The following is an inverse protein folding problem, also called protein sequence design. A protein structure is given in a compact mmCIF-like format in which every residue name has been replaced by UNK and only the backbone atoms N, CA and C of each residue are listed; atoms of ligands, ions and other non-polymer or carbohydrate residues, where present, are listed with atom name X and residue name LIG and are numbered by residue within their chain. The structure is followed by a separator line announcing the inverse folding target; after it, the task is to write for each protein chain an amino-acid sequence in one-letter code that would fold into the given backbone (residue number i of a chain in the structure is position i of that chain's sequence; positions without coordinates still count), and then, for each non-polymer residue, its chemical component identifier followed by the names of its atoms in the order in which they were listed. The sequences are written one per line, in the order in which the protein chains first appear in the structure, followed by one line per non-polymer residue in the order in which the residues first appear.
data_IF_454802264596
#
_entry.id   IF_454802264596
#
_cell.length_a   1.000
_cell.length_b   1.000
_cell.length_c   1.000
_cell.angle_alpha   90.00
_cell.angle_beta   90.00
_cell.angle_gamma   90.00
#
_symmetry.space_group_name_H-M   'P 1'
#
loop_
_entity.id
_entity.type
_entity.pdbx_description
1 polymer ?
#
# COMPACT_ATOMS: atom_id res chain seq x y z
N UNK A 1 -13.42 7.87 11.56
CA UNK A 1 -13.02 9.44 10.09
C UNK A 1 -11.32 9.48 10.34
N UNK A 2 -11.10 9.00 8.97
CA UNK A 2 -9.63 9.18 8.61
C UNK A 2 -9.12 10.60 8.61
N UNK A 3 -7.76 11.25 9.57
CA UNK A 3 -7.57 12.65 9.18
C UNK A 3 -7.30 13.18 7.82
N UNK A 4 -7.86 14.18 7.72
CA UNK A 4 -7.24 14.63 5.99
C UNK A 4 -5.71 14.81 5.87
N UNK A 5 -5.47 14.56 4.56
CA UNK A 5 -4.15 14.67 4.89
C UNK A 5 -3.58 16.56 5.09
N UNK A 6 -2.58 16.16 5.17
CA UNK A 6 -2.02 17.68 5.37
C UNK A 6 -1.94 18.36 4.00
N UNK A 7 -2.39 20.19 3.78
CA UNK A 7 -2.70 20.76 2.84
C UNK A 7 -1.35 21.08 1.89
N UNK A 8 -1.42 20.73 0.75
CA UNK A 8 0.21 21.52 0.04
C UNK A 8 0.41 23.01 0.81
N UNK A 9 -0.07 23.40 1.68
CA UNK A 9 0.41 24.74 1.94
C UNK A 9 0.83 24.74 3.44
N UNK A 10 0.81 23.24 3.53
CA UNK A 10 1.15 23.50 5.41
C UNK A 10 2.58 22.33 4.94
N UNK A 11 2.57 21.95 3.57
CA UNK A 11 4.09 21.15 3.47
C UNK A 11 4.73 22.58 3.41
N UNK A 12 4.38 23.71 2.32
CA UNK A 12 5.13 24.85 1.90
C UNK A 12 5.72 25.53 3.44
N UNK A 13 4.81 25.76 4.21
CA UNK A 13 4.83 26.16 5.43
C UNK A 13 6.04 25.72 6.25
N UNK A 14 6.18 24.14 6.65
CA UNK A 14 7.25 23.49 7.14
C UNK A 14 8.46 23.44 5.81
N UNK A 15 8.32 23.35 5.12
CA UNK A 15 9.75 23.53 4.36
C UNK A 15 10.10 24.98 4.69
N UNK A 16 9.58 26.02 4.58
CA UNK A 16 9.83 27.44 5.06
C UNK A 16 10.60 27.61 6.38
N UNK A 17 10.06 26.80 7.32
CA UNK A 17 10.38 26.47 8.87
C UNK A 17 11.84 26.51 8.98
N UNK A 18 11.75 24.84 7.87
CA UNK A 18 12.78 24.21 8.17
C UNK A 18 13.90 24.52 7.47
N UNK A 19 14.08 25.44 6.49
CA UNK A 19 14.93 26.53 5.83
C UNK A 19 15.19 27.42 7.11
N UNK A 20 14.91 27.91 7.61
CA UNK A 20 14.41 29.27 8.27
C UNK A 20 15.57 28.84 9.83
N UNK A 21 15.38 27.00 9.96
CA UNK A 21 15.94 27.13 11.04
C UNK A 21 17.22 26.50 11.09
N UNK A 22 17.53 26.13 10.06
CA UNK A 22 19.08 25.58 9.21
C UNK A 22 19.89 26.31 8.41
N UNK A 23 19.53 26.84 7.66
CA UNK A 23 20.04 27.78 6.43
C UNK A 23 20.18 29.49 7.06
N UNK A 24 21.50 30.01 7.01
CA UNK A 24 21.72 31.10 7.32
C UNK A 24 21.65 32.01 6.08
N UNK A 25 21.22 33.15 6.45
CA UNK A 25 20.43 34.39 5.84
C UNK A 25 21.41 34.67 4.19
N UNK A 26 22.73 34.56 4.37
CA UNK A 26 23.91 35.08 3.06
C UNK A 26 23.20 33.75 2.08
N UNK A 27 23.20 32.42 2.67
CA UNK A 27 23.26 31.56 1.54
C UNK A 27 21.99 30.69 1.47
N UNK A 28 20.84 32.13 1.90
CA UNK A 28 19.51 31.13 1.49
C UNK A 28 19.07 30.98 -0.16
N UNK A 29 19.24 31.96 -1.11
CA UNK A 29 19.51 32.12 -2.12
C UNK A 29 20.09 30.65 -2.96
N UNK A 30 21.12 30.53 -2.65
CA UNK A 30 21.93 29.36 -3.27
C UNK A 30 21.54 27.92 -3.16
N UNK A 31 21.36 27.78 -1.41
CA UNK A 31 20.58 26.74 -1.03
C UNK A 31 19.35 26.30 -1.80
N UNK A 32 18.13 27.50 -1.89
CA UNK A 32 17.07 27.56 -2.32
C UNK A 32 17.14 26.97 -3.52
N UNK A 33 18.37 27.55 -4.65
CA UNK A 33 18.21 26.82 -5.84
C UNK A 33 18.51 25.48 -6.25
N UNK A 34 19.46 25.06 -5.46
CA UNK A 34 19.50 23.90 -5.19
C UNK A 34 18.74 22.68 -4.79
N UNK A 35 17.82 23.27 -4.42
CA UNK A 35 16.80 22.54 -3.58
C UNK A 35 15.44 22.53 -4.82
N UNK A 36 15.37 23.71 -5.65
CA UNK A 36 14.84 23.67 -6.89
C UNK A 36 13.62 24.41 -6.39
N UNK A 37 13.96 25.72 -5.81
CA UNK A 37 13.34 26.55 -5.31
C UNK A 37 13.84 27.92 -6.12
N UNK A 38 12.71 28.44 -6.83
CA UNK A 38 13.50 29.88 -8.21
C UNK A 38 13.28 31.21 -6.70
N UNK A 39 14.48 31.53 -6.58
CA UNK A 39 14.62 33.21 -6.29
C UNK A 39 13.86 34.35 -7.17
N UNK A 40 13.40 35.18 -6.41
CA UNK A 40 12.78 35.89 -6.83
C UNK A 40 13.22 37.21 -6.52
N UNK A 41 13.65 38.35 -6.82
CA UNK A 41 14.41 39.45 -6.59
C UNK A 41 13.25 40.58 -6.22
N UNK A 42 12.19 40.40 -6.78
CA UNK A 42 11.17 41.58 -6.54
C UNK A 42 10.36 41.10 -5.22
N UNK A 43 10.70 42.47 -4.55
CA UNK A 43 9.59 42.41 -3.37
C UNK A 43 10.27 43.13 -1.94
N UNK A 44 9.78 43.91 -1.19
CA UNK A 44 10.37 43.92 0.30
C UNK A 44 9.70 42.68 1.31
N UNK A 45 10.94 41.85 1.64
CA UNK A 45 10.67 40.68 2.10
C UNK A 45 11.36 41.09 3.35
N UNK A 46 10.51 40.73 5.01
CA UNK A 46 10.83 40.75 6.47
C UNK A 46 10.98 39.73 7.28
N UNK A 47 11.15 38.00 6.29
CA UNK A 47 11.57 37.71 7.42
C UNK A 47 11.75 35.79 6.54
N UNK A 48 13.13 35.38 6.50
CA UNK A 48 13.32 33.88 5.86
C UNK A 48 12.54 33.35 5.43
N UNK A 49 11.77 32.81 6.77
CA UNK A 49 10.41 32.21 6.27
C UNK A 49 9.23 32.21 4.85
N UNK A 50 9.03 33.91 4.98
CA UNK A 50 8.43 34.28 4.09
C UNK A 50 9.11 34.38 2.84
N UNK A 51 10.32 34.89 2.97
CA UNK A 51 11.02 35.01 1.54
C UNK A 51 11.10 33.47 0.65
N UNK A 52 11.38 32.02 1.47
CA UNK A 52 10.51 30.86 0.85
C UNK A 52 9.73 30.57 0.90
N UNK A 53 8.54 30.66 1.52
CA UNK A 53 7.25 31.03 1.01
C UNK A 53 7.11 31.51 -0.73
N UNK A 54 7.47 32.67 -0.80
CA UNK A 54 7.08 33.51 -1.84
C UNK A 54 7.84 32.89 -3.11
N UNK A 55 9.38 32.59 -3.36
CA UNK A 55 9.99 31.72 -4.16
C UNK A 55 9.44 30.44 -4.25
N UNK A 56 8.99 29.78 -3.41
CA UNK A 56 8.18 28.33 -3.73
C UNK A 56 7.65 28.23 -4.63
N UNK A 57 7.36 27.08 -5.15
CA UNK A 57 6.02 26.76 -6.50
C UNK A 57 4.71 26.68 -5.42
N UNK A 58 3.54 26.49 -6.24
CA UNK A 58 2.12 26.35 -5.68
C UNK A 58 1.70 25.41 -6.20
N UNK A 59 2.82 24.54 -7.21
CA UNK A 59 2.27 23.34 -7.35
C UNK A 59 2.49 22.03 -6.70
N UNK A 60 1.45 21.19 -6.63
CA UNK A 60 1.60 20.19 -5.69
C UNK A 60 3.05 19.02 -6.10
N UNK A 61 2.99 18.58 -6.96
CA UNK A 61 4.16 17.77 -7.56
C UNK A 61 5.49 18.37 -7.40
N UNK A 62 5.45 19.91 -7.30
CA UNK A 62 7.21 20.05 -7.55
C UNK A 62 7.17 20.40 -6.03
N UNK A 63 5.97 20.91 -5.18
CA UNK A 63 6.25 21.12 -3.42
C UNK A 63 6.55 20.17 -3.12
N UNK A 64 5.94 18.79 -3.14
CA UNK A 64 6.38 17.71 -2.61
C UNK A 64 7.98 17.02 -3.29
N UNK A 65 8.57 17.31 -4.22
CA UNK A 65 9.57 17.16 -4.84
C UNK A 65 10.77 17.93 -4.14
N UNK A 66 10.34 19.01 -3.84
CA UNK A 66 10.79 20.05 -2.70
C UNK A 66 11.34 19.54 -1.56
N UNK A 67 10.36 19.46 -0.72
CA UNK A 67 9.86 18.49 0.73
C UNK A 67 10.92 17.53 0.72
N UNK A 68 10.76 16.35 -0.19
CA UNK A 68 11.80 15.29 -0.16
C UNK A 68 13.12 15.56 0.10
N UNK A 69 13.49 16.58 -1.36
CA UNK A 69 15.08 17.38 -1.30
C UNK A 69 15.24 17.80 0.53
N UNK A 70 14.68 18.94 0.72
CA UNK A 70 14.48 19.23 2.19
C UNK A 70 14.35 18.22 3.13
N UNK A 71 13.63 17.36 3.67
CA UNK A 71 13.54 16.38 4.44
C UNK A 71 14.88 15.68 4.58
N UNK A 72 15.44 15.26 3.60
CA UNK A 72 16.98 14.84 3.29
C UNK A 72 17.77 15.74 3.76
N UNK A 73 18.06 16.67 3.59
CA UNK A 73 19.29 17.86 3.88
C UNK A 73 18.96 18.70 5.25
N UNK A 74 17.41 18.72 5.79
CA UNK A 74 17.81 20.06 6.47
C UNK A 74 16.27 18.80 7.34
N UNK A 75 16.31 18.10 8.13
CA UNK A 75 15.01 17.41 8.96
C UNK A 75 15.08 18.02 9.86
N UNK A 76 13.77 18.45 9.77
CA UNK A 76 12.81 18.86 11.02
C UNK A 76 11.83 17.68 11.46
N UNK A 77 11.02 17.50 12.92
CA UNK A 77 9.86 16.84 12.96
C UNK A 77 8.72 17.53 12.66
N UNK A 78 8.21 18.52 12.13
CA UNK A 78 7.31 19.06 11.79
C UNK A 78 7.61 19.00 10.39
N UNK A 79 8.26 19.12 9.65
CA UNK A 79 8.25 18.69 7.77
C UNK A 79 8.67 17.34 7.65
N UNK A 80 9.23 16.80 8.35
CA UNK A 80 9.03 15.38 8.05
C UNK A 80 7.46 14.50 8.09
N UNK A 81 7.03 15.08 9.61
CA UNK A 81 5.55 14.61 9.61
C UNK A 81 4.14 15.13 8.45
N UNK A 82 4.83 16.30 8.39
CA UNK A 82 3.73 17.11 7.12
C UNK A 82 4.14 16.19 5.84
N UNK A 83 5.41 15.74 5.72
CA UNK A 83 5.82 15.38 4.43
C UNK A 83 5.31 13.84 4.73
N UNK A 84 5.40 12.95 5.45
CA UNK A 84 5.32 12.03 5.80
C UNK A 84 3.80 11.34 6.02
N UNK A 85 2.87 12.08 6.07
CA UNK A 85 1.65 11.86 6.43
C UNK A 85 0.64 12.31 5.25
N UNK A 86 1.56 13.39 4.67
CA UNK A 86 0.82 13.19 3.11
C UNK A 86 1.25 12.55 2.16
N UNK A 87 2.73 11.97 2.03
CA UNK A 87 3.32 10.70 1.36
C UNK A 87 2.60 9.20 1.50
N UNK A 88 1.89 9.00 2.75
CA UNK A 88 1.36 7.91 3.62
C UNK A 88 0.32 7.68 2.49
N UNK A 89 0.86 6.35 1.96
CA UNK A 89 0.01 4.90 0.83
C UNK A 89 -0.30 4.14 1.84
N UNK A 90 -1.50 3.03 1.60
CA UNK A 90 -2.28 2.08 2.41
C UNK A 90 -0.82 1.00 2.17
N UNK A 91 -0.27 0.12 3.05
CA UNK A 91 -1.14 0.07 4.64
C UNK A 91 -0.86 0.97 5.17
N UNK A 92 -1.35 1.45 6.13
CA UNK A 92 -1.54 2.53 7.46
C UNK A 92 -1.72 1.54 8.58
N UNK A 93 -0.89 2.21 9.94
CA UNK A 93 -1.20 1.25 10.72
C UNK A 93 -2.36 1.75 11.68
N UNK A 94 -3.83 1.47 11.82
CA UNK A 94 -4.74 1.89 12.64
C UNK A 94 -4.66 2.66 13.92
N UNK A 95 -4.88 3.57 14.06
CA UNK A 95 -4.90 3.70 15.54
C UNK A 95 -6.16 2.94 16.40
N UNK A 96 -6.55 1.96 16.05
CA UNK A 96 -6.97 0.94 17.12
C UNK A 96 -5.95 0.00 17.43
N UNK A 97 -5.17 -0.20 16.01
CA UNK A 97 -4.09 -1.42 16.29
C UNK A 97 -2.74 -0.52 16.88
N UNK A 98 -2.47 0.68 16.79
CA UNK A 98 -1.52 1.07 18.08
C UNK A 98 -1.93 1.55 19.27
N UNK A 99 -3.45 1.37 19.66
CA UNK A 99 -3.32 1.73 20.57
C UNK A 99 -3.32 0.95 21.67
N UNK A 100 -3.74 -0.84 20.71
CA UNK A 100 -3.64 -2.02 21.35
C UNK A 100 -2.16 -2.57 21.40
N UNK A 101 -1.40 -2.21 20.55
CA UNK A 101 -0.08 -2.30 20.47
C UNK A 101 0.83 -1.63 21.69
N UNK A 102 0.22 -0.40 22.12
CA UNK A 102 0.65 0.49 22.83
C UNK A 102 0.33 -0.29 24.50
N UNK A 103 -0.74 -0.86 24.45
CA UNK A 103 -1.15 -1.56 25.65
C UNK A 103 -0.40 -3.21 25.81
N UNK A 104 0.26 -3.65 25.02
CA UNK A 104 0.42 -4.62 25.32
C UNK A 104 1.86 -4.87 25.36
N UNK A 105 2.73 -3.50 24.72
CA UNK A 105 3.99 -3.02 24.91
C UNK A 105 4.27 -2.65 26.61
N UNK A 106 3.21 -2.19 27.26
CA UNK A 106 3.35 -2.01 28.58
C UNK A 106 3.27 -2.59 29.14
N UNK A 107 2.74 -4.09 28.95
CA UNK A 107 3.16 -5.66 30.04
C UNK A 107 4.58 -6.10 29.67
N UNK A 108 5.51 -5.43 28.79
CA UNK A 108 6.97 -6.06 28.51
C UNK A 108 7.48 -5.48 29.49
N UNK A 109 9.19 -5.85 29.57
CA UNK A 109 9.58 -5.27 30.34
C UNK A 109 10.04 -3.89 30.06
N UNK A 110 11.21 -3.22 30.67
CA UNK A 110 11.24 -1.64 30.30
C UNK A 110 12.23 -1.51 29.11
N UNK A 111 11.51 -0.95 28.27
CA UNK A 111 12.25 -0.72 26.99
C UNK A 111 13.23 0.02 26.25
N UNK A 112 13.87 0.68 27.58
CA UNK A 112 15.17 1.50 27.70
C UNK A 112 16.22 1.00 27.60
N UNK A 113 16.06 0.37 28.30
CA UNK A 113 17.70 -0.59 28.17
C UNK A 113 18.40 0.36 29.77
N UNK A 114 20.04 0.30 29.38
CA UNK A 114 20.49 0.86 30.33
C UNK A 114 20.97 2.41 29.03
N UNK A 115 20.84 2.70 28.47
CA UNK A 115 20.78 4.12 27.58
C UNK A 115 19.74 4.95 28.11
N UNK A 116 18.69 4.43 28.23
CA UNK A 116 17.71 5.04 29.10
C UNK A 116 16.86 5.65 27.84
N UNK A 117 15.78 6.43 28.59
CA UNK A 117 14.61 6.57 27.67
C UNK A 117 14.95 8.29 27.04
N UNK A 118 15.52 9.03 26.74
CA UNK A 118 15.93 9.85 26.04
C UNK A 118 17.03 9.58 24.97
N UNK A 119 17.89 8.38 25.17
CA UNK A 119 18.69 8.03 24.56
C UNK A 119 17.25 7.19 22.78
N UNK A 120 16.53 6.69 23.20
CA UNK A 120 15.48 6.22 22.00
C UNK A 120 14.58 7.02 21.85
N UNK A 121 14.32 8.55 22.34
CA UNK A 121 12.91 8.66 22.36
C UNK A 121 13.62 10.05 21.46
N UNK A 122 14.16 10.91 22.05
CA UNK A 122 15.16 12.47 21.91
C UNK A 122 15.47 11.91 20.18
N UNK A 123 15.53 11.39 19.57
CA UNK A 123 16.37 10.96 18.14
C UNK A 123 15.04 11.05 17.05
N UNK A 124 13.74 10.93 17.66
CA UNK A 124 12.72 10.71 16.72
C UNK A 124 11.77 11.89 17.08
N UNK A 125 11.95 12.43 18.84
CA UNK A 125 10.85 13.36 18.19
C UNK A 125 11.70 14.66 19.52
N UNK A 126 12.14 15.56 18.78
CA UNK A 126 12.63 16.58 19.38
C UNK A 126 12.58 17.32 21.17
N UNK A 127 12.47 16.70 22.02
CA UNK A 127 12.22 16.69 23.31
C UNK A 127 12.00 18.05 24.00
N UNK A 128 12.84 18.73 23.40
CA UNK A 128 13.23 20.14 23.72
C UNK A 128 12.16 20.90 23.27
N UNK A 129 11.89 21.02 21.93
CA UNK A 129 10.85 21.76 21.02
C UNK A 129 9.42 21.73 21.40
N UNK A 130 9.07 20.35 22.60
CA UNK A 130 7.95 19.77 22.71
C UNK A 130 7.24 20.53 24.16
N UNK A 131 5.69 21.61 24.34
CA UNK A 131 6.03 21.85 25.68
C UNK A 131 5.60 20.88 26.87
N UNK A 132 6.00 21.17 27.74
CA UNK A 132 5.72 20.57 28.86
C UNK A 132 3.97 20.55 28.90
N UNK A 133 3.71 19.16 29.67
CA UNK A 133 2.44 19.00 30.36
C UNK A 133 1.93 19.27 31.50
N UNK A 134 3.33 19.86 32.23
CA UNK A 134 3.18 20.47 33.78
C UNK A 134 3.31 21.67 33.99
N UNK A 135 2.48 22.11 34.64
CA UNK A 135 2.46 24.04 35.19
C UNK A 135 4.02 24.21 35.71
N UNK A 136 4.84 23.31 36.06
CA UNK A 136 6.57 24.00 36.44
C UNK A 136 7.48 23.98 35.60
N UNK A 137 6.99 22.81 34.59
CA UNK A 137 8.27 22.61 33.24
C UNK A 137 8.08 23.36 32.38
N UNK A 138 9.21 23.50 31.23
CA UNK A 138 8.84 24.02 30.18
C UNK A 138 8.86 23.16 28.65
N UNK A 139 9.44 22.30 29.29
CA UNK A 139 9.25 21.18 27.92
C UNK A 139 8.85 19.51 28.25
N UNK A 140 8.73 18.74 27.45
CA UNK A 140 8.82 17.01 27.20
C UNK A 140 9.58 16.58 28.15
N UNK A 141 11.25 18.09 27.45
CA UNK A 141 12.04 17.16 28.25
C UNK A 141 12.50 16.91 30.06
N UNK A 142 11.93 17.89 30.42
CA UNK A 142 11.61 18.19 31.95
C UNK A 142 10.68 17.18 32.68
N UNK A 143 9.61 17.39 31.82
CA UNK A 143 8.51 16.03 32.09
C UNK A 143 9.08 14.57 32.13
N UNK A 144 9.97 14.42 30.95
CA UNK A 144 10.28 12.90 31.45
C UNK A 144 11.42 12.80 31.81
N UNK A 145 12.49 13.58 32.84
CA UNK A 145 12.88 14.11 33.43
C UNK A 145 12.88 13.63 34.92
N UNK A 146 11.74 14.64 35.16
CA UNK A 146 11.00 14.32 36.45
C UNK A 146 10.39 12.85 36.57
N UNK A 147 9.62 12.38 35.54
CA UNK A 147 8.68 11.18 35.92
C UNK A 147 9.44 9.89 35.26
N UNK A 148 10.16 9.69 34.50
CA UNK A 148 10.56 8.48 34.02
C UNK A 148 12.44 8.67 34.92
N UNK A 149 12.94 9.13 35.06
CA UNK A 149 14.19 9.26 35.64
C UNK A 149 14.06 9.33 37.04
N UNK A 150 13.65 10.15 38.08
CA UNK A 150 13.67 10.54 39.13
C UNK A 150 12.75 10.29 39.60
N UNK A 151 11.81 9.80 39.20
CA UNK A 151 10.75 8.71 39.50
C UNK A 151 10.10 7.85 38.52
N UNK A 152 11.04 6.86 38.84
CA UNK A 152 10.57 5.97 37.87
C UNK A 152 9.43 4.94 38.12
N UNK A 153 8.91 4.64 36.98
CA UNK A 153 7.22 3.87 37.12
C UNK A 153 6.22 5.10 37.63
N UNK A 154 6.38 6.25 37.42
CA UNK A 154 5.31 7.03 37.19
C UNK A 154 4.88 7.17 36.16
N UNK A 155 5.90 7.32 35.06
CA UNK A 155 5.56 7.08 33.45
C UNK A 155 5.78 6.06 33.23
N UNK A 156 4.65 4.84 32.70
CA UNK A 156 5.41 3.70 31.61
C UNK A 156 4.99 4.40 29.96
N UNK A 157 5.93 3.28 29.23
CA UNK A 157 5.47 3.12 27.52
C UNK A 157 3.95 4.00 27.35
N UNK A 158 2.56 3.45 27.65
CA UNK A 158 1.33 4.20 27.12
C UNK A 158 1.17 5.68 27.98
N UNK A 159 1.55 6.46 28.63
CA UNK A 159 1.59 7.38 29.18
C UNK A 159 2.39 8.50 28.47
N UNK A 160 3.58 7.57 27.98
CA UNK A 160 4.93 8.69 27.12
C UNK A 160 4.10 9.08 25.96
N UNK A 161 3.82 7.67 25.35
CA UNK A 161 2.77 7.48 23.75
C UNK A 161 1.97 8.58 23.83
N UNK A 162 1.26 8.60 25.34
CA UNK A 162 -0.16 9.71 25.07
C UNK A 162 0.87 11.03 24.82
N UNK A 163 1.79 11.18 25.73
CA UNK A 163 2.13 13.04 25.72
C UNK A 163 2.85 13.11 24.22
N UNK A 164 3.68 11.76 23.82
CA UNK A 164 3.87 11.81 22.32
C UNK A 164 2.90 12.15 21.39
N UNK A 165 1.74 12.12 21.37
CA UNK A 165 0.89 12.22 20.77
C UNK A 165 0.78 10.77 19.62
N UNK A 166 1.39 9.38 19.52
CA UNK A 166 1.43 8.43 19.11
C UNK A 166 0.68 8.02 18.03
N UNK A 167 -0.87 8.45 18.35
CA UNK A 167 -1.86 7.79 18.17
C UNK A 167 -2.11 8.68 16.24
N UNK A 168 -1.46 9.75 16.76
CA UNK A 168 -1.82 10.69 15.67
C UNK A 168 -0.61 11.15 14.42
N UNK A 169 0.44 10.60 14.59
CA UNK A 169 1.72 10.71 14.11
C UNK A 169 1.60 10.20 12.88
N UNK A 170 2.60 10.35 11.90
CA UNK A 170 2.67 9.52 10.19
C UNK A 170 3.26 8.10 11.21
N UNK A 171 2.38 7.24 10.23
CA UNK A 171 2.51 5.48 10.00
C UNK A 171 4.42 5.01 9.93
N UNK A 172 4.72 6.44 9.04
CA UNK A 172 6.14 5.94 9.14
C UNK A 172 6.86 6.64 10.69
N UNK A 173 6.64 7.36 11.58
CA UNK A 173 7.15 7.90 13.05
C UNK A 173 6.75 7.00 13.82
N UNK A 174 5.84 6.16 13.84
CA UNK A 174 5.37 4.93 14.96
C UNK A 174 6.37 4.13 14.30
N UNK A 175 6.28 3.75 13.00
CA UNK A 175 7.01 2.49 12.46
C UNK A 175 8.37 2.52 13.21
N UNK A 176 9.34 4.25 12.85
CA UNK A 176 10.44 4.34 13.55
C UNK A 176 10.55 4.67 15.14
N UNK A 177 9.84 4.41 15.60
CA UNK A 177 9.44 4.25 17.15
C UNK A 177 9.62 2.96 17.54
N UNK A 178 8.98 2.12 16.74
CA UNK A 178 8.85 0.25 16.99
C UNK A 178 10.28 0.21 16.88
N UNK A 179 10.80 0.56 15.94
CA UNK A 179 12.31 0.11 15.23
C UNK A 179 12.98 0.57 16.58
N UNK A 180 13.54 1.73 17.01
CA UNK A 180 14.10 2.44 18.18
C UNK A 180 14.33 1.31 19.07
N UNK A 181 12.44 0.61 19.84
CA UNK A 181 12.72 -0.19 20.68
C UNK A 181 12.94 -1.33 20.87
N UNK A 182 13.59 -1.51 19.31
CA UNK A 182 14.36 -3.06 19.26
C UNK A 182 15.89 -2.62 18.61
N UNK A 183 16.33 -1.98 19.07
CA UNK A 183 18.03 -1.49 19.37
C UNK A 183 18.70 -2.15 19.96
N UNK A 184 19.39 -3.01 19.08
CA UNK A 184 20.66 -4.24 19.71
C UNK A 184 21.47 -3.62 20.95
N UNK A 185 21.31 -2.27 21.02
CA UNK A 185 22.05 -1.65 22.48
C UNK A 185 21.24 -1.84 23.03
N UNK A 186 19.99 -2.01 22.94
CA UNK A 186 18.75 -1.76 24.46
C UNK A 186 18.50 -3.15 24.96
N UNK A 187 18.92 -4.13 24.01
CA UNK A 187 18.65 -5.51 24.44
C UNK A 187 19.27 -6.85 23.84
N UNK A 188 19.11 -7.86 24.87
CA UNK A 188 19.69 -9.10 24.26
C UNK A 188 18.74 -9.39 23.03
N UNK A 189 19.16 -10.78 22.55
CA UNK A 189 18.38 -11.51 21.64
C UNK A 189 16.92 -12.08 22.22
N UNK A 190 17.07 -12.50 22.97
CA UNK A 190 15.73 -13.12 23.45
C UNK A 190 14.96 -12.28 23.85
N UNK A 191 15.49 -10.81 24.75
CA UNK A 191 14.21 -9.59 24.74
C UNK A 191 13.94 -8.88 23.37
N UNK A 192 14.46 -8.95 22.52
CA UNK A 192 13.93 -8.19 20.91
C UNK A 192 13.28 -9.58 20.21
N UNK A 193 13.46 -10.68 20.76
CA UNK A 193 12.33 -11.74 20.66
C UNK A 193 11.12 -11.91 21.07
N UNK A 194 11.19 -10.87 22.19
CA UNK A 194 9.86 -11.29 23.13
C UNK A 194 8.92 -9.73 22.44
N UNK A 195 9.42 -8.67 22.36
CA UNK A 195 9.09 -7.38 22.00
C UNK A 195 8.90 -7.72 20.38
N UNK A 196 9.18 -8.85 19.39
CA UNK A 196 8.82 -9.29 18.29
C UNK A 196 7.52 -9.92 18.50
N UNK A 197 7.25 -10.39 19.32
CA UNK A 197 6.50 -11.78 19.49
C UNK A 197 5.01 -11.17 19.78
N UNK A 198 5.42 -10.22 20.14
CA UNK A 198 4.69 -9.13 20.88
C UNK A 198 4.03 -7.81 19.89
N UNK A 199 4.87 -7.49 19.20
CA UNK A 199 4.25 -6.34 18.28
C UNK A 199 3.85 -7.11 16.54
N UNK A 200 4.56 -8.29 16.07
CA UNK A 200 3.94 -8.38 15.12
C UNK A 200 2.79 -9.13 14.62
N UNK A 201 2.37 -9.81 15.62
CA UNK A 201 0.62 -9.95 15.36
C UNK A 201 -0.14 -8.78 15.02
N UNK A 202 0.29 -7.67 15.77
CA UNK A 202 -0.20 -5.92 15.24
C UNK A 202 -0.39 -5.61 14.13
N UNK A 203 1.07 -5.68 13.74
CA UNK A 203 1.55 -4.84 12.42
C UNK A 203 1.56 -6.11 11.32
N UNK A 204 1.11 -7.08 11.59
CA UNK A 204 0.60 -8.20 10.59
C UNK A 204 -0.74 -7.89 10.00
N UNK A 205 -1.87 -7.92 10.97
CA UNK A 205 -3.07 -7.28 10.64
C UNK A 205 -3.08 -5.84 9.48
N UNK A 206 -2.01 -5.30 9.67
CA UNK A 206 -1.69 -3.59 8.96
C UNK A 206 -1.05 -3.96 7.93
N UNK A 207 -0.83 -5.12 7.47
CA UNK A 207 0.14 -5.29 6.08
C UNK A 207 1.92 -4.93 6.21
N UNK A 208 2.32 -4.94 7.82
CA UNK A 208 3.75 -4.91 7.97
C UNK A 208 4.22 -5.71 8.53
N UNK A 209 5.45 -5.63 8.51
CA UNK A 209 6.08 -6.74 9.75
C UNK A 209 7.54 -6.67 10.32
N UNK A 210 7.72 -6.35 11.67
CA UNK A 210 9.41 -6.58 11.80
C UNK A 210 10.35 -7.29 11.24
N UNK A 211 11.15 -7.52 10.40
CA UNK A 211 11.94 -8.10 9.89
C UNK A 211 13.40 -7.93 10.28
N UNK A 212 14.35 -9.37 10.47
CA UNK A 212 15.23 -8.64 10.59
C UNK A 212 16.73 -8.38 9.20
N UNK A 213 16.84 -7.33 8.88
CA UNK A 213 17.38 -6.53 7.86
C UNK A 213 18.83 -6.91 7.39
N UNK A 214 19.57 -7.40 8.99
CA UNK A 214 21.07 -7.18 8.87
C UNK A 214 21.67 -7.41 10.17
N UNK A 215 23.09 -7.38 11.13
CA UNK A 215 23.28 -7.70 12.32
C UNK A 215 24.39 -6.34 12.36
N UNK A 216 24.15 -6.10 13.75
CA UNK A 216 25.24 -5.30 14.49
C UNK A 216 26.23 -6.10 15.43
N UNK A 217 27.19 -6.42 14.84
CA UNK A 217 28.36 -7.50 15.69
C UNK A 217 27.55 -8.58 15.91
N UNK A 218 26.77 -9.53 15.18
CA UNK A 218 25.69 -10.74 15.29
C UNK A 218 24.58 -10.08 15.88
N UNK A 219 24.47 -9.18 16.56
CA UNK A 219 23.28 -8.98 17.08
C UNK A 219 22.45 -8.43 15.92
N UNK A 220 20.74 -8.63 15.78
CA UNK A 220 19.96 -8.87 14.77
C UNK A 220 19.99 -7.08 14.97
N UNK A 221 19.24 -6.84 13.36
CA UNK A 221 18.99 -5.35 13.18
C UNK A 221 17.36 -5.35 12.92
N UNK A 222 16.60 -5.25 13.81
CA UNK A 222 15.14 -5.41 12.81
C UNK A 222 14.61 -3.92 12.24
N UNK A 223 13.90 -3.76 11.37
CA UNK A 223 13.42 -2.89 10.36
C UNK A 223 11.64 -3.42 10.16
N UNK A 224 10.73 -2.79 9.48
CA UNK A 224 9.57 -2.24 9.41
C UNK A 224 9.58 -2.36 7.64
N UNK A 225 8.71 -3.89 7.47
CA UNK A 225 8.58 -4.00 6.15
C UNK A 225 7.09 -4.27 5.49
N UNK A 226 6.94 -3.62 4.51
CA UNK A 226 5.61 -4.36 4.11
C UNK A 226 5.61 -5.80 3.70
N UNK A 227 4.42 -6.58 4.20
CA UNK A 227 4.11 -8.12 4.26
C UNK A 227 4.09 -8.50 2.68
N UNK A 228 3.37 -7.75 1.94
CA UNK A 228 3.35 -7.68 0.61
C UNK A 228 3.78 -6.49 0.36
N UNK A 229 5.00 -6.76 -0.65
CA UNK A 229 4.85 -5.77 -2.34
C UNK A 229 3.83 -5.95 -2.97
N UNK A 230 2.98 -5.00 -2.49
CA UNK A 230 1.77 -4.60 -3.97
C UNK A 230 2.48 -4.19 -4.62
N UNK A 231 1.06 -4.00 -6.07
CA UNK A 231 1.49 -3.53 -6.32
C UNK A 231 1.60 -1.63 -7.28
N UNK A 232 2.70 -1.38 -7.00
CA UNK A 232 2.69 0.64 -6.81
C UNK A 232 1.53 1.14 -7.53
N UNK A 233 1.21 1.70 -6.59
CA UNK A 233 0.13 2.91 -7.01
C UNK A 233 -1.19 2.30 -6.82
N UNK A 234 -2.38 2.82 -7.00
CA UNK A 234 -3.68 3.15 -7.03
C UNK A 234 -4.53 2.47 -8.24
N UNK A 235 -4.82 1.06 -8.14
CA UNK A 235 -5.35 0.97 -9.71
C UNK A 235 -6.29 2.01 -9.63
N UNK A 236 -6.45 2.59 -10.97
CA UNK A 236 -7.55 3.86 -11.81
C UNK A 236 -8.72 3.25 -12.18
N UNK A 237 -8.46 2.30 -13.02
CA UNK A 237 -9.59 1.64 -14.07
C UNK A 237 -9.02 0.24 -14.31
N UNK A 238 -10.16 -1.16 -14.14
CA UNK A 238 -10.25 -2.24 -14.18
C UNK A 238 -10.80 -2.49 -15.62
N UNK A 239 -10.30 -3.12 -16.85
CA UNK A 239 -10.94 -3.08 -18.01
C UNK A 239 -11.22 -4.78 -17.86
N UNK A 240 -12.17 -5.25 -17.85
CA UNK A 240 -12.60 -6.82 -17.32
C UNK A 240 -14.03 -7.27 -18.11
N UNK A 241 -13.58 -8.56 -17.62
CA UNK A 241 -15.11 -9.27 -17.98
C UNK A 241 -15.30 -9.65 -20.12
N UNK A 242 -13.83 -9.41 -20.64
CA UNK A 242 -13.72 -9.84 -22.20
C UNK A 242 -13.15 -10.53 -22.80
N UNK A 243 -13.17 -11.28 -23.74
CA UNK A 243 -12.48 -12.29 -24.82
C UNK A 243 -11.73 -11.43 -25.71
N UNK A 244 -11.98 -10.62 -25.74
CA UNK A 244 -11.57 -9.78 -27.38
C UNK A 244 -10.95 -8.45 -26.27
N UNK A 245 -9.85 -8.02 -26.98
CA UNK A 245 -8.98 -7.14 -26.86
C UNK A 245 -9.66 -5.34 -27.35
N UNK A 246 -10.27 -4.86 -25.79
CA UNK A 246 -10.86 -4.22 -26.64
C UNK A 246 -10.36 -2.78 -27.28
N UNK A 247 -10.94 -1.84 -28.23
CA UNK A 247 -10.59 -1.02 -28.78
C UNK A 247 -11.06 0.25 -27.85
N UNK A 248 -9.70 0.77 -26.66
CA UNK A 248 -10.04 2.50 -26.20
C UNK A 248 -9.04 3.45 -26.32
N UNK A 249 -9.97 4.46 -26.47
CA UNK A 249 -9.60 5.69 -26.82
C UNK A 249 -9.48 6.19 -24.93
N UNK A 250 -8.15 7.30 -24.85
CA UNK A 250 -8.43 8.59 -23.93
C UNK A 250 -9.27 9.77 -24.58
N UNK A 251 -10.77 10.11 -23.94
CA UNK A 251 -11.50 11.17 -24.57
C UNK A 251 -10.51 12.14 -24.08
N UNK A 252 -10.18 12.11 -22.57
CA UNK A 252 -9.24 13.05 -21.54
C UNK A 252 -8.03 12.14 -20.78
N UNK A 253 -6.84 12.59 -21.29
CA UNK A 253 -5.44 11.75 -20.71
C UNK A 253 -5.25 12.08 -19.29
N UNK A 254 -5.98 13.67 -19.19
CA UNK A 254 -5.46 14.18 -18.01
C UNK A 254 -6.46 13.84 -16.72
N UNK A 255 -8.11 13.69 -17.11
CA UNK A 255 -8.51 12.47 -16.50
C UNK A 255 -8.37 11.19 -16.60
N UNK A 256 -7.96 10.60 -17.33
CA UNK A 256 -7.66 9.40 -17.37
C UNK A 256 -9.46 8.71 -17.82
N UNK A 257 -10.35 9.43 -18.34
CA UNK A 257 -11.53 9.66 -19.48
C UNK A 257 -11.62 8.05 -20.38
N UNK A 258 -11.63 7.05 -20.38
CA UNK A 258 -11.31 6.07 -20.90
C UNK A 258 -13.00 5.69 -21.95
N UNK A 259 -13.02 6.06 -23.35
CA UNK A 259 -14.00 5.26 -24.47
C UNK A 259 -14.01 3.96 -24.36
N UNK A 260 -14.92 3.23 -24.77
CA UNK A 260 -14.66 2.26 -25.60
C UNK A 260 -15.55 2.40 -27.16
N UNK A 261 -14.22 1.97 -28.04
CA UNK A 261 -15.12 2.16 -29.40
C UNK A 261 -15.66 1.18 -29.88
N UNK A 262 -15.25 -0.09 -29.86
CA UNK A 262 -15.87 -1.22 -29.81
C UNK A 262 -16.05 -2.27 -29.38
N UNK A 263 -17.25 -2.69 -29.37
CA UNK A 263 -17.61 -4.05 -28.51
C UNK A 263 -18.06 -3.70 -27.02
N UNK A 264 -18.67 -2.43 -27.22
CA UNK A 264 -19.24 -1.96 -25.69
C UNK A 264 -19.91 -2.20 -24.80
N UNK A 265 -20.84 -3.41 -25.41
CA UNK A 265 -21.53 -4.62 -24.52
C UNK A 265 -20.64 -5.82 -24.03
N UNK A 266 -19.59 -5.89 -24.76
CA UNK A 266 -18.18 -7.57 -24.31
C UNK A 266 -17.52 -6.60 -23.55
N UNK A 267 -17.10 -5.43 -22.73
CA UNK A 267 -15.95 -4.89 -22.39
C UNK A 267 -16.65 -4.76 -21.03
N UNK A 268 -16.30 -5.10 -19.75
CA UNK A 268 -16.36 -4.04 -18.59
C UNK A 268 -15.78 -3.18 -18.34
N UNK A 269 -15.49 -1.89 -17.89
CA UNK A 269 -14.50 -0.60 -17.45
C UNK A 269 -15.25 -0.57 -15.86
N UNK A 270 -14.48 -0.99 -14.66
CA UNK A 270 -14.73 -0.60 -13.61
C UNK A 270 -14.38 0.88 -13.31
N UNK A 271 -14.30 1.87 -12.70
CA UNK A 271 -14.35 3.29 -13.14
C UNK A 271 -14.37 4.22 -11.94
N UNK A 272 -14.40 3.44 -10.67
CA UNK A 272 -15.02 3.67 -8.97
C UNK A 272 -13.45 3.81 -8.40
N UNK A 273 -13.25 4.67 -7.39
CA UNK A 273 -11.99 4.77 -6.46
C UNK A 273 -11.93 2.89 -5.87
N UNK A 274 -10.97 1.91 -5.62
CA UNK A 274 -11.05 1.37 -5.14
C UNK A 274 -10.55 1.65 -3.57
N UNK A 275 -11.13 0.45 -2.66
CA UNK A 275 -10.90 0.83 -1.70
C UNK A 275 -9.46 0.37 -0.45
N UNK A 276 -8.77 0.65 0.52
CA UNK A 276 -8.42 0.05 0.81
C UNK A 276 -8.21 -1.51 1.63
N UNK A 277 -9.70 -1.82 1.52
CA UNK A 277 -9.45 -3.51 1.49
C UNK A 277 -9.69 -3.90 0.37
N UNK A 278 -9.58 -3.80 -1.19
CA UNK A 278 -9.38 -4.14 -1.92
C UNK A 278 -11.01 -3.57 -2.77
N UNK A 279 -11.33 -4.98 -3.69
CA UNK A 279 -12.55 -4.96 -4.51
C UNK A 279 -13.51 -6.27 -4.01
N UNK A 280 -14.32 -5.88 -3.00
CA UNK A 280 -15.20 -6.96 -2.82
C UNK A 280 -16.36 -7.28 -3.78
N UNK A 281 -17.11 -8.02 -3.60
CA UNK A 281 -17.96 -8.46 -4.24
C UNK A 281 -19.55 -7.31 -4.49
N UNK A 282 -19.55 -6.86 -3.43
CA UNK A 282 -20.50 -5.78 -3.02
C UNK A 282 -20.41 -4.84 -3.58
N UNK A 283 -19.05 -4.32 -3.47
CA UNK A 283 -18.85 -2.81 -4.42
C UNK A 283 -18.85 -3.28 -5.90
N UNK A 284 -18.35 -4.41 -6.32
CA UNK A 284 -19.12 -4.69 -7.81
C UNK A 284 -19.99 -4.76 -7.83
N UNK A 285 -21.38 -5.16 -7.42
CA UNK A 285 -22.37 -5.68 -7.49
C UNK A 285 -23.37 -4.18 -7.64
N UNK A 286 -22.91 -3.49 -6.20
CA UNK A 286 -23.11 -2.21 -6.55
C UNK A 286 -23.02 -0.76 -7.44
N UNK A 287 -22.04 -1.45 -8.25
CA UNK A 287 -21.55 -0.42 -9.44
C UNK A 287 -22.49 -1.29 -10.27
N UNK A 288 -22.44 -2.60 -10.63
CA UNK A 288 -23.15 -2.76 -11.49
C UNK A 288 -24.87 -2.94 -11.43
N UNK A 289 -25.40 -2.60 -10.13
CA UNK A 289 -26.40 -1.96 -9.91
C UNK A 289 -27.21 -0.44 -10.61
N UNK A 290 -26.39 0.29 -10.69
CA UNK A 290 -26.13 2.14 -10.76
C UNK A 290 -25.98 2.10 -11.94
N UNK A 291 -25.02 1.41 -13.20
CA UNK A 291 -25.23 0.98 -14.49
C UNK A 291 -26.47 0.55 -14.79
N UNK A 292 -26.87 -0.13 -14.46
CA UNK A 292 -28.65 -1.02 -15.22
C UNK A 292 -29.89 -0.71 -14.58
N UNK A 293 -29.64 0.33 -13.38
CA UNK A 293 -30.47 0.84 -12.76
C UNK A 293 -31.18 -0.28 -11.86
N UNK A 294 -30.90 -1.14 -11.15
CA UNK A 294 -30.75 -2.46 -10.41
C UNK A 294 -30.74 -2.34 -8.85
N UNK A 295 -32.27 -3.05 -8.06
CA UNK A 295 -31.61 -2.73 -7.12
C UNK A 295 -30.06 -3.90 -6.15
N UNK A 296 -29.42 -2.53 -5.66
CA UNK A 296 -28.34 -3.00 -5.38
C UNK A 296 -28.31 -4.66 -4.52
N UNK A 297 -29.14 -4.36 -3.79
CA UNK A 297 -29.60 -5.59 -2.41
C UNK A 297 -30.01 -7.19 -3.02
N UNK A 298 -30.37 -6.47 -4.42
CA UNK A 298 -31.51 -7.70 -5.13
C UNK A 298 -30.80 -8.90 -5.49
N UNK A 299 -31.03 -10.16 -5.24
CA UNK A 299 -30.76 -11.44 -5.70
C UNK A 299 -30.87 -11.00 -7.35
N UNK A 300 -31.76 -10.56 -7.73
CA UNK A 300 -31.54 -9.67 -9.44
C UNK A 300 -30.30 -9.66 -9.99
N UNK A 301 -29.73 -8.96 -9.41
CA UNK A 301 -28.32 -7.78 -9.81
C UNK A 301 -27.22 -9.08 -9.05
N UNK A 302 -27.35 -9.92 -8.49
CA UNK A 302 -26.28 -10.91 -8.38
C UNK A 302 -26.34 -11.70 -9.42
N UNK A 303 -27.19 -12.41 -9.82
CA UNK A 303 -27.60 -13.14 -10.81
C UNK A 303 -27.33 -12.45 -11.97
N UNK A 304 -28.02 -11.69 -12.31
CA UNK A 304 -27.20 -10.66 -13.27
C UNK A 304 -26.21 -10.51 -13.73
N UNK A 305 -25.04 -10.03 -12.59
CA UNK A 305 -23.36 -9.87 -12.83
C UNK A 305 -22.87 -11.04 -13.03
N UNK A 306 -23.58 -12.49 -11.88
CA UNK A 306 -22.74 -13.35 -11.87
C UNK A 306 -22.52 -14.21 -13.70
N UNK A 307 -23.93 -14.16 -14.12
CA UNK A 307 -23.62 -14.34 -15.52
C UNK A 307 -23.40 -13.26 -16.65
N UNK A 308 -22.89 -12.47 -16.52
CA UNK A 308 -21.93 -11.74 -17.33
C UNK A 308 -20.94 -11.80 -17.28
N UNK A 309 -20.42 -11.92 -16.08
CA UNK A 309 -18.95 -12.90 -15.59
C UNK A 309 -18.61 -14.12 -16.01
N UNK A 310 -19.79 -14.98 -16.08
CA UNK A 310 -19.13 -16.41 -16.89
C UNK A 310 -19.58 -16.32 -18.08
N UNK A 311 -20.48 -15.47 -19.00
CA UNK A 311 -20.62 -15.37 -20.30
C UNK A 311 -18.89 -14.47 -20.47
N UNK A 312 -18.13 -14.11 -20.49
CA UNK A 312 -17.18 -13.41 -20.44
C UNK A 312 -15.92 -14.75 -20.80
N UNK A 313 -16.06 -15.51 -20.32
CA UNK A 313 -14.92 -16.89 -20.31
C UNK A 313 -14.78 -17.13 -21.12
N UNK A 314 -13.87 -17.62 -21.79
CA UNK A 314 -13.42 -17.94 -23.68
C UNK A 314 -14.10 -19.65 -23.56
N UNK A 315 -14.98 -19.51 -24.57
CA UNK A 315 -15.95 -21.05 -24.93
C UNK A 315 -14.99 -22.03 -25.30
N UNK A 316 -13.99 -21.89 -25.67
CA UNK A 316 -12.48 -23.14 -25.63
C UNK A 316 -11.20 -23.05 -24.27
N UNK A 317 -12.21 -22.83 -23.12
CA UNK A 317 -11.77 -23.40 -21.80
C UNK A 317 -12.51 -23.84 -20.70
N UNK A 318 -12.82 -24.83 -20.81
CA UNK A 318 -13.92 -25.91 -19.85
C UNK A 318 -13.25 -25.52 -18.69
N UNK A 319 -12.04 -25.52 -18.20
CA UNK A 319 -10.87 -25.13 -17.36
C UNK A 319 -11.60 -24.10 -16.43
N UNK A 320 -11.20 -23.07 -17.12
CA UNK A 320 -11.58 -21.83 -15.97
C UNK A 320 -12.85 -21.66 -16.06
N UNK A 321 -13.93 -21.93 -16.89
CA UNK A 321 -15.66 -22.03 -16.35
C UNK A 321 -15.63 -22.79 -15.29
N UNK A 322 -14.98 -23.80 -14.92
CA UNK A 322 -14.89 -24.83 -14.28
C UNK A 322 -14.50 -24.17 -12.57
N UNK A 323 -13.47 -23.51 -12.69
CA UNK A 323 -12.73 -22.63 -11.30
C UNK A 323 -13.92 -21.62 -11.24
N UNK A 324 -14.20 -21.15 -12.27
CA UNK A 324 -15.16 -19.78 -11.94
C UNK A 324 -16.45 -20.66 -10.93
N UNK A 325 -17.15 -21.38 -11.46
CA UNK A 325 -18.26 -22.29 -11.04
C UNK A 325 -18.09 -22.44 -9.35
N UNK A 326 -17.05 -23.21 -9.60
CA UNK A 326 -16.58 -23.93 -7.95
C UNK A 326 -16.68 -23.02 -7.19
N UNK A 327 -15.64 -21.69 -7.28
CA UNK A 327 -15.53 -20.40 -6.87
C UNK A 327 -16.95 -20.24 -6.07
N UNK A 328 -17.24 -19.69 -7.56
CA UNK A 328 -18.71 -19.06 -6.55
C UNK A 328 -19.95 -20.24 -5.77
N UNK A 329 -19.63 -21.78 -6.54
CA UNK A 329 -19.98 -22.32 -5.85
C UNK A 329 -20.27 -22.91 -4.12
N UNK A 330 -18.77 -22.70 -4.29
CA UNK A 330 -18.31 -23.38 -2.25
C UNK A 330 -18.69 -21.92 -1.81
N UNK A 331 -18.45 -20.42 -1.98
CA UNK A 331 -18.27 -19.30 -1.31
C UNK A 331 -19.69 -18.78 -1.57
N UNK A 332 -20.95 -19.15 -2.12
CA UNK A 332 -22.23 -18.82 -1.95
C UNK A 332 -22.32 -17.58 -0.90
N UNK A 333 -21.92 -18.19 0.05
CA UNK A 333 -23.05 -17.44 1.14
C UNK A 333 -21.84 -16.76 2.25
N UNK A 334 -20.61 -16.17 1.65
CA UNK A 334 -19.57 -15.56 2.11
C UNK A 334 -19.27 -14.51 1.08
N UNK A 335 -19.18 -15.05 -0.15
CA UNK A 335 -18.42 -14.17 -1.22
C UNK A 335 -18.73 -12.68 -1.32
N UNK A 336 -20.33 -11.94 -0.70
CA UNK A 336 -20.59 -10.65 -0.71
C UNK A 336 -19.54 -9.62 -0.16
N UNK A 337 -18.53 -10.68 0.87
CA UNK A 337 -17.76 -9.93 1.58
C UNK A 337 -16.38 -10.12 1.21
N UNK A 338 -16.22 -11.10 0.09
CA UNK A 338 -14.94 -11.30 0.03
C UNK A 338 -14.41 -10.67 -1.75
N UNK A 339 -12.94 -10.44 -2.01
CA UNK A 339 -12.76 -9.63 -3.04
C UNK A 339 -13.43 -10.55 -4.53
N UNK A 340 -13.93 -9.72 -4.85
CA UNK A 340 -14.74 -9.80 -6.59
C UNK A 340 -13.21 -10.88 -7.68
N UNK A 341 -14.12 -11.97 -8.27
CA UNK A 341 -12.96 -12.89 -8.97
C UNK A 341 -13.50 -12.29 -10.33
N UNK A 342 -12.22 -11.27 -10.52
CA UNK A 342 -12.64 -10.48 -11.98
C UNK A 342 -12.21 -11.43 -13.45
N UNK A 343 -13.11 -12.19 -14.18
CA UNK A 343 -12.75 -12.86 -15.27
C UNK A 343 -11.95 -12.16 -16.25
N UNK A 344 -10.88 -12.48 -17.11
CA UNK A 344 -10.34 -11.61 -18.22
C UNK A 344 -10.33 -10.55 -18.57
N UNK A 345 -9.22 -10.18 -17.30
CA UNK A 345 -8.85 -8.94 -17.35
C UNK A 345 -7.60 -7.96 -18.32
N UNK A 346 -7.32 -7.22 -18.59
CA UNK A 346 -6.55 -6.46 -19.24
C UNK A 346 -5.67 -5.70 -18.91
N UNK A 347 -4.36 -5.90 -18.89
CA UNK A 347 -3.01 -5.18 -17.90
C UNK A 347 -2.56 -3.72 -18.78
N UNK A 348 -2.30 -3.99 -19.92
CA UNK A 348 -1.91 -3.34 -20.85
C UNK A 348 -2.33 -2.75 -21.84
N UNK A 349 -2.53 -1.71 -22.20
CA UNK A 349 -3.41 -1.23 -23.58
C UNK A 349 -2.27 -0.39 -24.24
N UNK A 350 -1.75 -0.73 -25.05
CA UNK A 350 -0.70 0.34 -25.71
C UNK A 350 -1.39 0.00 -27.59
N UNK A 351 -2.29 0.74 -28.14
CA UNK A 351 -2.55 0.71 -29.65
C UNK A 351 -1.53 -0.12 -30.51
N UNK A 352 -0.13 0.48 -30.44
CA UNK A 352 0.78 0.26 -31.86
C UNK A 352 1.28 -1.05 -31.39
N UNK A 353 1.06 -1.77 -30.42
CA UNK A 353 1.97 -2.72 -30.20
C UNK A 353 1.65 -3.87 -31.07
N UNK A 354 0.90 -4.00 -31.66
CA UNK A 354 0.73 -5.32 -32.82
C UNK A 354 1.18 -4.92 -34.10
N UNK A 355 1.15 -3.80 -34.54
CA UNK A 355 1.79 -3.51 -36.03
C UNK A 355 3.93 -3.58 -35.90
N UNK A 356 4.21 -3.23 -34.80
CA UNK A 356 5.52 -3.02 -34.66
C UNK A 356 6.17 -4.27 -33.45
N UNK A 357 5.60 -4.85 -32.65
CA UNK A 357 6.17 -5.76 -31.97
C UNK A 357 5.16 -7.19 -32.21
N UNK A 358 4.39 -7.45 -33.44
CA UNK A 358 3.99 -8.90 -33.94
C UNK A 358 2.71 -9.17 -32.75
N UNK A 359 2.43 -10.73 -33.77
CA UNK A 359 1.13 -11.41 -32.63
C UNK A 359 1.60 -11.84 -31.43
N UNK A 360 2.78 -11.98 -31.13
CA UNK A 360 3.59 -12.56 -29.85
C UNK A 360 3.01 -11.47 -28.87
N UNK A 361 3.40 -10.10 -29.15
CA UNK A 361 3.13 -9.14 -27.58
C UNK A 361 1.63 -8.73 -27.30
N UNK A 362 0.62 -9.84 -27.93
CA UNK A 362 -0.53 -9.83 -27.46
C UNK A 362 -1.03 -11.02 -26.24
N UNK A 363 -0.26 -11.84 -26.86
CA UNK A 363 -0.70 -13.36 -26.26
C UNK A 363 -0.48 -12.81 -24.59
N UNK A 364 -0.25 -11.22 -23.20
CA UNK A 364 0.33 -11.63 -22.27
C UNK A 364 -0.37 -10.10 -21.68
N UNK A 365 -1.19 -9.15 -22.63
CA UNK A 365 -1.95 -8.42 -22.05
C UNK A 365 -3.28 -8.65 -21.19
N UNK A 366 -3.53 -10.00 -21.10
CA UNK A 366 -4.87 -10.80 -20.07
C UNK A 366 -4.66 -11.48 -18.94
N UNK A 367 -5.30 -11.65 -18.42
CA UNK A 367 -5.28 -12.36 -16.87
C UNK A 367 -6.38 -12.89 -17.10
N UNK A 368 -6.07 -14.43 -16.68
CA UNK A 368 -7.59 -15.37 -16.53
C UNK A 368 -8.77 -14.71 -15.33
N UNK A 369 -8.00 -14.80 -14.62
CA UNK A 369 -8.49 -14.01 -13.68
C UNK A 369 -7.68 -12.88 -12.12
N UNK A 370 -8.38 -12.52 -11.79
CA UNK A 370 -7.68 -11.19 -11.18
C UNK A 370 -8.79 -11.20 -9.84
N UNK A 371 -8.09 -10.63 -8.75
CA UNK A 371 -8.37 -10.27 -7.54
C UNK A 371 -7.74 -9.38 -6.77
N UNK A 372 -8.46 -8.08 -5.91
CA UNK A 372 -7.75 -7.34 -5.33
C UNK A 372 -7.99 -7.48 -4.11
N UNK A 373 -7.06 -7.45 -3.37
CA UNK A 373 -7.18 -7.47 -1.92
C UNK A 373 -6.79 -6.06 -1.24
N UNK A 374 -7.09 -6.13 0.06
CA UNK A 374 -6.59 -4.63 1.30
C UNK A 374 -4.90 -4.80 0.88
N UNK A 375 -4.61 -3.58 1.17
CA UNK A 375 -3.46 -3.24 1.14
C UNK A 375 -2.58 -3.54 -0.03
N UNK A 376 -3.05 -3.38 -1.62
CA UNK A 376 -2.54 -3.15 -2.81
C UNK A 376 -2.10 -4.67 -3.40
N UNK A 377 -2.57 -5.61 -2.09
CA UNK A 377 -2.47 -7.01 -2.68
C UNK A 377 -3.18 -7.79 -4.37
N UNK A 378 -2.42 -7.74 -5.26
CA UNK A 378 -2.91 -7.72 -6.47
C UNK A 378 -2.69 -9.48 -6.90
N UNK A 379 -3.83 -10.48 -6.49
CA UNK A 379 -3.49 -11.94 -7.09
C UNK A 379 -4.52 -12.05 -8.37
N UNK A 380 -3.16 -12.61 -9.06
CA UNK A 380 -3.61 -13.00 -10.75
C UNK A 380 -3.41 -14.72 -10.38
N UNK A 381 -4.49 -15.25 -10.89
CA UNK A 381 -5.14 -16.78 -10.71
C UNK A 381 -5.08 -17.40 -12.42
N UNK A 382 -4.24 -18.16 -13.10
CA UNK A 382 -4.01 -18.68 -14.40
C UNK A 382 -4.59 -20.09 -14.53
N UNK A 383 -5.69 -20.09 -15.35
CA UNK A 383 -5.64 -22.06 -15.68
C UNK A 383 -5.20 -22.26 -16.95
N UNK A 384 -4.25 -23.13 -16.92
CA UNK A 384 -3.13 -23.52 -18.07
C UNK A 384 -3.81 -24.48 -18.51
N UNK A 385 -4.37 -24.62 -19.99
CA UNK A 385 -4.27 -25.67 -21.27
C UNK A 385 -3.40 -26.19 -21.58
N UNK A 386 -3.39 -27.30 -22.08
CA UNK A 386 -2.68 -27.84 -23.19
C UNK A 386 -1.96 -26.92 -24.37
N UNK A 387 -3.07 -26.02 -24.57
CA UNK A 387 -2.25 -24.46 -25.77
C UNK A 387 -1.04 -23.77 -25.00
N UNK A 388 -0.91 -23.80 -23.81
CA UNK A 388 0.18 -22.88 -23.02
C UNK A 388 1.23 -23.23 -23.25
N UNK A 389 1.63 -24.70 -23.28
CA UNK A 389 2.69 -25.67 -23.44
C UNK A 389 2.97 -26.57 -24.41
N UNK A 390 2.01 -26.43 -25.67
CA UNK A 390 2.11 -27.10 -26.70
C UNK A 390 1.99 -27.00 -27.76
N UNK A 391 2.88 -27.65 -29.17
CA UNK A 391 2.65 -26.79 -30.72
C UNK A 391 1.21 -27.12 -31.24
N UNK A 392 1.55 -26.70 -32.34
CA UNK A 392 0.05 -26.85 -33.09
C UNK A 392 -0.99 -28.39 -33.52
N UNK A 393 0.42 -29.43 -33.05
CA UNK A 393 0.32 -30.72 -33.60
C UNK A 393 0.35 -31.20 -31.95
N UNK A 394 0.38 -30.73 -30.87
CA UNK A 394 -0.18 -31.10 -29.28
C UNK A 394 1.15 -31.21 -28.46
N UNK A 395 2.34 -31.59 -29.16
CA UNK A 395 3.54 -31.58 -28.27
C UNK A 395 4.06 -30.33 -27.60
N UNK A 396 4.66 -31.09 -26.91
CA UNK A 396 5.55 -29.99 -25.62
C UNK A 396 6.51 -29.36 -26.49
N UNK A 397 6.33 -27.94 -26.28
CA UNK A 397 6.76 -26.43 -26.62
C UNK A 397 7.61 -26.17 -25.41
N UNK A 398 8.98 -26.31 -25.43
CA UNK A 398 9.55 -25.50 -24.42
C UNK A 398 9.67 -23.96 -24.58
N UNK A 399 9.88 -23.56 -25.44
CA UNK A 399 10.10 -21.93 -26.10
C UNK A 399 8.51 -21.22 -25.39
N UNK A 400 7.35 -22.41 -25.44
CA UNK A 400 6.00 -22.07 -25.29
C UNK A 400 6.24 -21.28 -23.81
N UNK A 401 6.50 -22.86 -22.73
CA UNK A 401 6.94 -22.70 -21.54
C UNK A 401 7.75 -21.55 -21.05
N UNK A 402 8.93 -21.61 -21.36
CA UNK A 402 9.86 -20.39 -20.69
C UNK A 402 9.66 -19.09 -21.14
N UNK A 403 8.57 -18.58 -22.35
CA UNK A 403 8.35 -17.55 -22.58
C UNK A 403 7.31 -17.18 -21.41
N UNK A 404 6.42 -18.30 -20.95
CA UNK A 404 5.16 -18.36 -20.00
C UNK A 404 5.72 -18.15 -18.47
N UNK A 405 7.02 -18.87 -18.13
CA UNK A 405 7.76 -18.26 -16.90
C UNK A 405 8.39 -17.13 -16.78
N UNK A 406 8.87 -16.38 -18.29
CA UNK A 406 9.39 -15.09 -17.88
C UNK A 406 7.95 -14.38 -17.43
N UNK A 407 7.00 -14.50 -18.17
CA UNK A 407 6.33 -13.47 -17.87
C UNK A 407 5.60 -13.69 -16.41
N UNK A 408 5.42 -14.57 -15.82
CA UNK A 408 5.38 -14.74 -14.67
C UNK A 408 6.54 -13.88 -13.62
N UNK A 409 7.56 -14.29 -13.93
CA UNK A 409 8.52 -13.33 -13.45
C UNK A 409 8.64 -11.67 -13.34
N UNK A 410 8.06 -11.18 -14.63
CA UNK A 410 7.54 -10.14 -14.99
C UNK A 410 6.56 -9.49 -13.90
N UNK A 411 5.65 -10.39 -14.08
CA UNK A 411 4.59 -9.76 -13.21
C UNK A 411 4.83 -10.30 -11.99
N UNK A 412 5.09 -10.93 -10.95
CA UNK A 412 5.94 -11.00 -9.62
C UNK A 412 6.63 -9.80 -9.20
N UNK A 413 7.77 -9.46 -10.24
CA UNK A 413 8.77 -8.69 -9.88
C UNK A 413 8.04 -7.33 -10.20
N UNK A 414 6.82 -7.30 -10.42
CA UNK A 414 6.00 -5.86 -10.00
C UNK A 414 5.25 -6.03 -9.35
N UNK A 415 4.85 -7.23 -7.95
CA UNK A 415 4.61 -6.80 -7.12
C UNK A 415 2.86 -7.92 -7.32
N UNK A 416 2.62 -8.42 -8.26
CA UNK A 416 1.63 -9.58 -8.37
C UNK A 416 1.82 -10.95 -7.79
N UNK A 417 1.08 -11.70 -7.38
CA UNK A 417 1.16 -12.76 -6.63
C UNK A 417 0.50 -13.44 -7.66
N UNK A 418 0.97 -14.46 -7.98
CA UNK A 418 0.78 -15.31 -9.34
C UNK A 418 0.49 -16.78 -9.25
N UNK A 419 -0.69 -17.18 -9.15
CA UNK A 419 -1.23 -19.03 -9.11
C UNK A 419 -1.40 -19.40 -10.20
N UNK A 420 -1.07 -20.36 -10.68
CA UNK A 420 -1.52 -21.05 -12.11
C UNK A 420 -1.85 -22.73 -11.21
N UNK A 421 -3.31 -23.05 -12.27
CA UNK A 421 -3.86 -24.14 -12.02
C UNK A 421 -3.93 -24.59 -13.42
N UNK A 422 -3.31 -26.55 -13.13
CA UNK A 422 -3.43 -27.11 -14.52
C UNK A 422 -4.72 -27.61 -14.65
N UNK A 423 -5.40 -27.36 -15.92
CA UNK A 423 -6.59 -27.90 -16.93
C UNK A 423 -6.99 -29.58 -15.64
N UNK A 424 -6.21 -30.38 -15.94
CA UNK A 424 -6.35 -31.40 -15.33
C UNK A 424 -6.41 -31.61 -13.87
N UNK A 425 -6.06 -30.73 -12.95
CA UNK A 425 -6.55 -30.46 -11.47
C UNK A 425 -8.08 -30.05 -11.19
N UNK A 426 -8.30 -29.60 -12.38
CA UNK A 426 -9.92 -28.67 -11.88
C UNK A 426 -10.92 -29.88 -12.77
N UNK A 427 -10.43 -31.48 -12.72
CA UNK A 427 -11.15 -32.43 -12.90
C UNK A 427 -11.98 -33.25 -12.22
N UNK A 428 -13.35 -33.33 -12.30
CA UNK A 428 -14.01 -34.02 -11.62
C UNK A 428 -14.16 -33.68 -9.67
N UNK A 429 -14.45 -34.50 -8.67
CA UNK A 429 -14.42 -34.26 -7.53
C UNK A 429 -13.26 -33.18 -6.88
N UNK A 430 -12.13 -34.09 -7.26
CA UNK A 430 -10.86 -33.59 -6.67
C UNK A 430 -10.50 -32.03 -7.05
N UNK A 431 -10.83 -31.81 -7.94
CA UNK A 431 -10.88 -30.33 -8.40
C UNK A 431 -11.50 -29.17 -7.73
N UNK A 432 -12.76 -29.92 -7.35
CA UNK A 432 -13.45 -28.44 -6.77
C UNK A 432 -12.90 -28.74 -4.78
N UNK A 433 -12.47 -29.83 -4.45
CA UNK A 433 -11.49 -29.40 -3.02
C UNK A 433 -10.40 -28.68 -3.49
N UNK A 434 -9.22 -29.30 -4.48
CA UNK A 434 -8.42 -28.17 -4.95
C UNK A 434 -8.58 -26.72 -4.54
N UNK A 435 -9.99 -26.44 -5.43
CA UNK A 435 -10.06 -24.92 -5.62
C UNK A 435 -10.29 -24.30 -4.22
N UNK A 436 -11.43 -25.35 -3.57
CA UNK A 436 -11.76 -24.93 -2.67
C UNK A 436 -10.73 -24.30 -0.96
N UNK A 437 -9.58 -25.55 -1.12
CA UNK A 437 -8.67 -25.66 -0.31
C UNK A 437 -7.69 -24.60 -0.55
N UNK A 438 -7.29 -23.80 -2.26
CA UNK A 438 -6.75 -22.91 -2.54
C UNK A 438 -7.04 -21.85 -1.99
N UNK A 439 -9.07 -21.25 -1.86
CA UNK A 439 -8.90 -20.22 -1.95
C UNK A 439 -9.30 -19.85 -0.31
N UNK A 440 -9.48 -21.18 0.00
CA UNK A 440 -9.04 -21.09 2.30
C UNK A 440 -8.28 -20.44 2.38
N UNK A 441 -6.94 -21.31 1.72
CA UNK A 441 -5.50 -20.32 2.36
C UNK A 441 -5.47 -19.32 1.76
N UNK A 442 -5.35 -19.11 0.19
CA UNK A 442 -5.25 -17.42 0.23
C UNK A 442 -6.01 -16.43 1.04
N UNK A 443 -7.34 -17.15 1.36
CA UNK A 443 -8.23 -15.68 2.48
C UNK A 443 -7.88 -15.73 3.78
N UNK A 444 -6.83 -17.14 3.76
CA UNK A 444 -5.91 -16.97 5.29
C UNK A 444 -4.95 -15.94 5.36
N UNK A 445 -4.41 -16.29 4.47
CA UNK A 445 -3.08 -15.67 3.98
C UNK A 445 -3.22 -13.74 3.80
N UNK A 446 -4.76 -13.78 2.89
CA UNK A 446 -5.09 -12.12 2.80
C UNK A 446 -6.43 -12.50 3.25
N UNK A 447 -6.57 -12.04 4.28
CA UNK A 447 -8.31 -11.39 4.78
C UNK A 447 -9.08 -10.92 4.30
N UNK A 448 -10.17 -11.07 3.87
CA UNK A 448 -11.31 -9.86 3.11
C UNK A 448 -11.49 -8.67 3.67
#
# INVERSE_FOLDING_TARGET
MVPKPPSINDVRDAIGRALQKHVKDYNLAAVCTELGITPNEEGKVTSKWRTVLNWMSKEPEQVMSIAERVVERFPTYDLEEVVWKRQEEQPGISELARRKLLADLANLPNPWGELGVFAVVDPLFPLKDFPSHASLSKTLADDMERHMVRNPGDWGIEMLAHKLGMLSVSGRRFRLFLEALLDPKLHDEAEQKRYIDTINPHLRRCGWELRVVGDDTGYPIYRTVPLHRGVEGRPKNIIFASSVKPDLRFTDAINNDIEIVTHKDEVLVYDRPIASTGLRWRDLQQWWAEQRNLDPASRKTTVSLYKRLRSSLPQNSPPQYRLFQIFYAVYKDSFPDLPALLPEVWLHYDPRTVAERGRDALLRQRMDFLMLFSHGVRVVIEVDGRHHYADANGRADPAAYAKMAAADRDLRLAGYEVYRFGAAELVGPEGEEAVAAFFRELFRLHPP
#
